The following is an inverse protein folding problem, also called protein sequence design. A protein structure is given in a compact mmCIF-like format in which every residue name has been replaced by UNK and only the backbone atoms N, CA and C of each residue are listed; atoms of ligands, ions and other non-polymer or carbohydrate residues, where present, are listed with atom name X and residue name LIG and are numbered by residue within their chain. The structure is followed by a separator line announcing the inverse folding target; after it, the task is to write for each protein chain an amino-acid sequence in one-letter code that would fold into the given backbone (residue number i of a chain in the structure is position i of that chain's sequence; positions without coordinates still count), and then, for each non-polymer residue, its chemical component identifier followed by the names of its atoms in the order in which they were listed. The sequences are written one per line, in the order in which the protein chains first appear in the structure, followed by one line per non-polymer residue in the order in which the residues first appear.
data_IF_313438084307
#
_entry.id   IF_313438084307
#
_cell.length_a   1.000
_cell.length_b   1.000
_cell.length_c   1.000
_cell.angle_alpha   90.00
_cell.angle_beta   90.00
_cell.angle_gamma   90.00
#
_symmetry.space_group_name_H-M   'P 1'
#
loop_
_entity.id
_entity.type
_entity.pdbx_description
1 polymer ?
#
# COMPACT_ATOMS: atom_id res chain seq x y z
N UNK A 1 10.71 19.39 2.75
CA UNK A 1 11.28 18.14 2.50
C UNK A 1 12.00 18.06 1.80
N UNK A 2 11.43 18.05 0.27
CA UNK A 2 12.97 17.93 -0.96
C UNK A 2 14.09 18.52 -0.36
N UNK A 3 14.49 19.58 -0.43
CA UNK A 3 15.34 20.71 -0.21
C UNK A 3 15.99 19.51 0.74
N UNK A 4 15.56 18.67 1.96
CA UNK A 4 16.58 17.82 2.64
C UNK A 4 17.09 17.02 2.16
N UNK A 5 16.37 16.55 1.27
CA UNK A 5 16.85 15.29 0.92
C UNK A 5 17.68 15.46 -0.72
N UNK A 6 17.26 16.20 -1.15
CA UNK A 6 18.22 16.95 -2.40
C UNK A 6 20.24 17.17 -1.79
N UNK A 7 19.62 18.45 -0.85
CA UNK A 7 21.09 18.85 -0.15
C UNK A 7 21.68 17.70 0.82
N UNK A 8 21.06 16.42 1.29
CA UNK A 8 21.44 15.37 2.21
C UNK A 8 21.52 16.21 3.41
N UNK A 9 20.73 16.57 4.19
CA UNK A 9 20.46 17.31 4.90
C UNK A 9 19.73 16.71 5.60
N UNK A 10 19.82 16.99 7.35
CA UNK A 10 18.69 16.46 8.37
C UNK A 10 17.61 17.25 8.44
N UNK A 11 16.45 17.24 8.85
CA UNK A 11 15.24 18.11 8.93
C UNK A 11 15.07 17.70 10.23
N UNK A 12 14.28 19.02 10.52
CA UNK A 12 13.48 19.64 11.79
C UNK A 12 11.98 19.39 11.59
N UNK A 13 11.19 18.20 12.14
CA UNK A 13 9.77 17.90 12.02
C UNK A 13 9.08 17.64 12.84
N UNK A 14 7.56 18.76 12.96
CA UNK A 14 6.56 18.38 13.96
C UNK A 14 5.42 17.54 12.52
N UNK A 15 4.58 16.41 13.25
CA UNK A 15 3.62 15.79 12.39
C UNK A 15 2.66 15.15 13.69
N UNK A 16 1.61 15.23 13.27
CA UNK A 16 0.65 14.69 13.57
C UNK A 16 0.44 13.09 13.26
N UNK A 17 0.67 12.44 14.75
CA UNK A 17 0.21 10.77 14.30
C UNK A 17 -0.79 10.60 14.48
N UNK A 18 -0.95 8.52 14.28
CA UNK A 18 -2.20 8.55 13.66
C UNK A 18 -3.20 8.59 14.78
N UNK A 19 -3.00 9.25 15.47
CA UNK A 19 -4.11 9.72 16.95
C UNK A 19 -4.37 11.31 16.87
N UNK A 20 -4.08 11.73 15.98
CA UNK A 20 -4.21 13.16 15.68
C UNK A 20 -3.05 14.05 17.05
N UNK A 21 -2.23 13.66 17.51
CA UNK A 21 -1.24 14.14 18.59
C UNK A 21 -0.26 14.66 17.91
N UNK A 22 -0.25 16.04 17.94
CA UNK A 22 0.95 16.68 17.79
C UNK A 22 2.08 16.05 18.17
N UNK A 23 3.12 15.82 17.52
CA UNK A 23 4.41 15.46 18.16
C UNK A 23 5.59 16.52 18.11
N UNK A 24 6.38 16.51 19.29
CA UNK A 24 7.55 17.25 19.83
C UNK A 24 8.41 17.18 18.59
N UNK A 25 8.64 18.60 18.02
CA UNK A 25 9.80 18.75 16.60
C UNK A 25 10.99 17.55 17.28
N UNK A 26 11.24 16.49 16.05
CA UNK A 26 11.86 15.57 16.01
C UNK A 26 12.92 15.83 14.82
N UNK A 27 14.20 15.51 15.24
CA UNK A 27 15.48 15.52 14.16
C UNK A 27 15.38 13.97 12.96
N UNK A 28 15.07 14.44 12.24
CA UNK A 28 15.51 13.10 11.33
C UNK A 28 16.00 13.36 10.15
N UNK A 29 16.63 12.16 9.35
CA UNK A 29 17.35 11.89 8.37
C UNK A 29 16.86 11.20 7.30
N UNK A 30 16.53 12.52 6.15
CA UNK A 30 15.25 11.50 5.32
C UNK A 30 16.45 10.64 4.38
N UNK A 31 15.68 9.92 3.95
CA UNK A 31 15.85 8.43 3.03
C UNK A 31 15.86 8.33 1.25
N UNK A 32 14.58 8.95 1.64
CA UNK A 32 13.31 9.45 0.32
C UNK A 32 11.80 9.77 0.11
N UNK A 33 11.50 9.89 -1.03
CA UNK A 33 9.93 9.79 -0.80
C UNK A 33 9.05 8.82 -1.29
N UNK A 34 8.43 8.17 -1.54
CA UNK A 34 7.65 7.07 -2.03
C UNK A 34 6.44 7.77 -2.33
N UNK A 35 5.76 7.43 -3.34
CA UNK A 35 4.07 7.60 -3.59
C UNK A 35 3.52 6.31 -3.33
N UNK A 36 2.70 6.06 -2.57
CA UNK A 36 1.60 5.16 -2.73
C UNK A 36 -0.04 5.25 -2.57
N UNK A 37 -0.51 4.92 -3.69
CA UNK A 37 -1.91 5.79 -4.31
C UNK A 37 -1.85 7.31 -4.44
N UNK A 38 -2.44 7.31 -4.05
CA UNK A 38 -2.43 9.16 -3.68
C UNK A 38 -1.60 10.10 -2.23
N UNK A 39 -1.34 9.36 -1.60
CA UNK A 39 -0.28 9.56 -0.46
C UNK A 39 1.30 9.27 -0.79
N UNK A 40 1.67 10.83 -0.40
CA UNK A 40 3.62 10.65 -0.16
C UNK A 40 3.98 10.52 1.23
N UNK A 41 4.54 9.45 0.67
CA UNK A 41 5.79 9.12 2.13
C UNK A 41 6.70 9.62 2.24
N UNK A 42 7.22 10.03 3.46
CA UNK A 42 8.68 10.36 3.55
C UNK A 42 9.24 8.90 4.54
N UNK A 43 10.39 8.54 3.65
CA UNK A 43 11.00 7.50 4.32
C UNK A 43 12.13 8.15 5.09
N UNK A 44 11.88 7.89 6.62
CA UNK A 44 13.46 8.89 7.29
C UNK A 44 13.87 7.77 7.93
N UNK A 45 15.04 7.82 9.17
CA UNK A 45 15.10 7.49 10.59
C UNK A 45 15.36 8.62 11.73
N UNK A 46 14.78 8.53 12.76
CA UNK A 46 14.72 9.60 13.79
C UNK A 46 15.85 9.97 14.36
N UNK A 47 16.35 10.65 14.88
CA UNK A 47 17.53 10.78 15.21
C UNK A 47 19.02 10.16 15.83
N UNK A 48 19.07 9.39 16.36
CA UNK A 48 20.33 8.26 16.24
C UNK A 48 19.96 6.82 16.26
N UNK A 49 18.58 6.77 15.59
CA UNK A 49 17.88 4.86 15.50
C UNK A 49 18.22 4.50 13.55
N UNK A 50 18.39 3.61 13.72
CA UNK A 50 18.82 3.26 12.51
C UNK A 50 17.73 2.80 11.48
N UNK A 51 16.61 2.64 12.25
CA UNK A 51 15.32 1.83 11.58
C UNK A 51 14.55 3.14 11.03
N UNK A 52 14.03 2.35 9.74
CA UNK A 52 13.30 3.47 8.59
C UNK A 52 12.43 3.28 8.98
N UNK A 53 12.01 4.62 9.17
CA UNK A 53 10.18 5.03 9.65
C UNK A 53 9.26 5.89 8.40
N UNK A 54 8.23 5.70 8.20
CA UNK A 54 7.42 6.19 6.97
C UNK A 54 6.60 7.28 7.94
N UNK A 55 6.77 8.68 6.89
CA UNK A 55 5.70 9.90 7.68
C UNK A 55 5.04 10.69 6.50
N UNK A 56 3.63 10.45 6.53
CA UNK A 56 2.75 10.81 5.53
C UNK A 56 3.11 12.24 5.17
N UNK A 57 3.70 13.02 3.93
CA UNK A 57 3.48 14.09 4.50
C UNK A 57 2.49 15.05 4.29
N UNK A 58 1.05 14.71 4.11
CA UNK A 58 0.24 15.05 4.87
C UNK A 58 -0.05 15.65 6.41
N UNK A 59 0.62 14.87 6.84
CA UNK A 59 0.70 15.00 8.28
C UNK A 59 1.94 15.74 9.14
N UNK A 60 2.65 16.24 8.24
CA UNK A 60 4.17 17.19 8.59
C UNK A 60 3.34 18.51 8.70
N UNK A 61 3.24 19.06 9.65
CA UNK A 61 2.63 20.51 10.01
C UNK A 61 4.17 21.42 9.53
N UNK A 62 5.59 20.94 10.18
CA UNK A 62 6.24 21.93 9.66
C UNK A 62 7.55 21.26 9.49
N UNK A 63 8.96 21.38 8.83
CA UNK A 63 9.73 20.93 8.05
C UNK A 63 10.79 22.00 8.06
N UNK A 64 12.03 21.85 8.94
CA UNK A 64 12.99 22.56 8.40
C UNK A 64 14.23 21.89 8.31
N UNK A 65 15.11 22.43 7.24
CA UNK A 65 16.11 22.14 7.08
C UNK A 65 17.29 22.19 8.29
N UNK A 66 17.75 21.67 8.53
CA UNK A 66 19.37 21.65 9.45
C UNK A 66 20.27 21.77 8.62
N UNK A 67 21.31 22.15 9.45
CA UNK A 67 23.01 22.67 8.94
C UNK A 67 23.77 20.92 9.21
N UNK A 68 23.53 20.43 9.94
CA UNK A 68 23.86 19.06 9.89
C UNK A 68 23.89 17.80 8.58
N UNK A 69 24.82 17.40 8.24
CA UNK A 69 24.08 16.11 7.06
C UNK A 69 23.33 15.01 7.79
N UNK A 70 22.52 14.76 7.22
CA UNK A 70 21.48 13.29 7.08
C UNK A 70 22.67 12.23 7.31
N UNK A 71 22.23 11.13 8.44
CA UNK A 71 23.10 9.78 8.51
C UNK A 71 22.05 9.17 7.62
N UNK A 72 22.93 8.66 6.11
CA UNK A 72 22.40 7.91 5.89
C UNK A 72 22.74 6.54 6.24
N UNK A 73 21.73 5.08 6.81
CA UNK A 73 22.29 4.05 7.07
C UNK A 73 23.05 3.47 5.52
N UNK A 74 24.16 2.76 5.60
CA UNK A 74 25.62 2.25 4.56
C UNK A 74 24.59 1.35 3.89
N UNK A 75 23.89 0.38 4.34
CA UNK A 75 23.01 -0.75 3.56
C UNK A 75 21.69 -0.47 3.24
N UNK A 76 21.41 0.87 3.63
CA UNK A 76 19.44 1.20 3.15
C UNK A 76 19.70 1.52 1.65
N UNK A 77 18.94 0.89 0.60
CA UNK A 77 18.49 1.05 0.07
C UNK A 77 17.11 1.09 -0.67
N UNK A 78 16.32 2.72 -0.79
CA UNK A 78 15.23 2.63 -1.03
C UNK A 78 13.95 1.38 -1.50
N UNK A 79 14.67 1.15 -2.97
CA UNK A 79 13.82 0.04 -3.63
C UNK A 79 13.62 -1.48 -2.83
N UNK A 80 14.87 -1.66 -2.23
CA UNK A 80 14.98 -3.35 -1.36
C UNK A 80 13.86 -2.88 -0.15
N UNK A 81 13.80 -1.43 0.73
CA UNK A 81 13.23 -1.41 1.33
C UNK A 81 11.16 -1.47 0.96
N UNK A 82 11.06 -0.83 -0.14
CA UNK A 82 9.56 -0.85 -0.79
C UNK A 82 9.56 -2.33 -1.16
N UNK A 83 10.59 -3.11 -1.93
CA UNK A 83 10.43 -4.41 -2.50
C UNK A 83 10.13 -5.50 -1.08
N UNK A 84 10.51 -5.04 -0.10
CA UNK A 84 9.94 -5.88 1.16
C UNK A 84 9.04 -5.63 1.84
N UNK A 85 7.93 -4.96 1.51
CA UNK A 85 6.75 -4.89 1.74
C UNK A 85 6.34 -3.51 2.23
N UNK A 86 7.24 -2.95 3.14
CA UNK A 86 7.17 -2.11 4.24
C UNK A 86 5.66 -1.05 3.98
N UNK A 87 5.24 -0.52 2.77
CA UNK A 87 4.34 0.52 2.50
C UNK A 87 3.17 -0.82 2.08
N UNK A 88 2.84 -2.08 2.63
CA UNK A 88 1.93 -2.80 1.96
C UNK A 88 1.27 -3.05 3.29
N UNK A 89 0.05 -3.49 3.88
CA UNK A 89 -0.38 -3.82 5.43
C UNK A 89 -1.05 -4.99 4.97
N UNK A 90 0.19 -6.19 5.42
CA UNK A 90 -0.10 -7.12 5.85
C UNK A 90 -1.48 -8.02 6.38
N UNK A 91 -1.54 -8.53 5.91
CA UNK A 91 -3.12 -9.18 6.31
C UNK A 91 -3.07 -10.36 6.62
N UNK A 92 -1.91 -11.31 6.52
CA UNK A 92 -1.64 -12.67 6.68
C UNK A 92 0.33 -12.80 6.54
N UNK A 93 0.51 -13.82 6.52
CA UNK A 93 2.07 -14.31 6.54
C UNK A 93 2.79 -14.62 5.59
N UNK A 94 2.72 -13.58 4.25
CA UNK A 94 3.06 -13.91 2.96
C UNK A 94 2.33 -13.79 1.96
N UNK A 95 2.55 -14.80 0.85
CA UNK A 95 2.18 -14.59 -0.41
C UNK A 95 0.72 -15.99 -0.61
N UNK A 96 -0.39 -15.87 -1.02
CA UNK A 96 -1.12 -16.20 -1.57
C UNK A 96 -1.48 -16.90 -2.88
N UNK A 97 -2.14 -18.06 -3.27
CA UNK A 97 -2.84 -18.20 -4.56
C UNK A 97 -4.07 -17.15 -4.87
N UNK A 98 -4.07 -16.69 -5.81
CA UNK A 98 -5.42 -15.67 -5.60
C UNK A 98 -6.07 -16.30 -6.96
N UNK A 99 -7.51 -16.47 -7.09
CA UNK A 99 -7.72 -16.77 -7.91
C UNK A 99 -8.99 -15.96 -8.06
N UNK A 100 -9.82 -15.47 -9.13
CA UNK A 100 -10.87 -14.59 -9.02
C UNK A 100 -11.27 -14.62 -10.68
N UNK A 101 -12.18 -14.76 -10.50
CA UNK A 101 -13.14 -14.35 -11.79
C UNK A 101 -13.76 -13.05 -12.26
N UNK A 102 -13.56 -12.57 -13.31
CA UNK A 102 -13.85 -11.44 -14.06
C UNK A 102 -14.64 -11.03 -15.05
N UNK A 103 -15.24 -10.28 -14.83
CA UNK A 103 -15.91 -9.84 -16.52
C UNK A 103 -14.73 -9.78 -17.44
N UNK A 104 -15.13 -10.22 -18.51
CA UNK A 104 -14.76 -9.60 -20.20
C UNK A 104 -13.71 -8.65 -20.10
N UNK A 105 -14.37 -7.25 -19.28
CA UNK A 105 -14.04 -5.97 -19.87
C UNK A 105 -12.94 -5.26 -18.92
N UNK A 106 -13.12 -6.36 -17.95
CA UNK A 106 -11.61 -6.43 -16.62
C UNK A 106 -10.58 -7.12 -16.92
N UNK A 107 -10.82 -8.44 -17.45
CA UNK A 107 -9.85 -9.06 -17.94
C UNK A 107 -8.62 -8.65 -19.11
N UNK A 108 -9.52 -7.50 -19.98
CA UNK A 108 -8.45 -7.33 -20.94
C UNK A 108 -7.40 -6.12 -20.48
N UNK A 109 -7.96 -5.72 -19.50
CA UNK A 109 -7.43 -4.51 -18.75
C UNK A 109 -6.33 -4.85 -18.07
N UNK A 110 -6.30 -6.61 -17.17
CA UNK A 110 -5.40 -7.41 -16.45
C UNK A 110 -4.15 -7.93 -17.73
N UNK A 111 -4.92 -7.65 -18.85
CA UNK A 111 -4.04 -8.59 -19.98
C UNK A 111 -3.14 -7.64 -19.95
N UNK A 112 -3.45 -5.96 -20.28
CA UNK A 112 -2.19 -4.70 -20.69
C UNK A 112 -1.09 -4.60 -19.28
N UNK A 113 -1.45 -4.83 -18.68
CA UNK A 113 -1.33 -4.19 -16.86
C UNK A 113 -1.12 -5.59 -16.16
N UNK A 114 -0.63 -6.99 -16.48
CA UNK A 114 -0.54 -7.66 -15.44
C UNK A 114 -0.08 -7.53 -13.89
N UNK A 115 -0.54 -8.40 -13.06
CA UNK A 115 -0.08 -7.71 -11.57
C UNK A 115 1.61 -8.31 -11.13
N UNK A 116 1.51 -9.45 -12.31
CA UNK A 116 3.28 -9.98 -11.98
C UNK A 116 3.09 -11.24 -13.02
N UNK A 117 4.89 -11.85 -12.85
CA UNK A 117 4.88 -12.79 -13.59
C UNK A 117 4.25 -13.68 -13.56
N UNK A 118 3.59 -14.27 -12.75
CA UNK A 118 2.53 -15.13 -12.12
C UNK A 118 1.25 -15.35 -13.17
N UNK A 119 0.65 -14.87 -13.10
CA UNK A 119 -0.42 -14.03 -13.74
C UNK A 119 -0.75 -14.94 -14.74
N UNK A 120 -1.66 -16.08 -14.82
CA UNK A 120 -2.41 -16.51 -15.75
C UNK A 120 -4.03 -16.18 -16.04
N UNK A 121 -4.29 -15.88 -17.21
CA UNK A 121 -5.84 -15.61 -17.73
C UNK A 121 -6.27 -16.73 -18.51
N UNK A 122 -8.08 -17.26 -18.17
CA UNK A 122 -8.07 -18.37 -19.12
C UNK A 122 -9.45 -17.86 -19.22
N UNK A 123 -10.00 -17.92 -20.39
CA UNK A 123 -11.29 -17.80 -20.34
C UNK A 123 -12.56 -19.04 -20.01
N UNK A 124 -13.72 -18.92 -19.66
CA UNK A 124 -14.25 -19.52 -19.24
C UNK A 124 -15.53 -19.91 -20.09
N UNK A 125 -16.61 -20.66 -20.38
CA UNK A 125 -17.14 -21.10 -21.15
C UNK A 125 -18.77 -20.26 -21.29
N UNK A 126 -18.83 -19.53 -19.85
CA UNK A 126 -19.98 -18.18 -19.18
C UNK A 126 -19.17 -17.01 -19.87
N UNK A 127 -18.29 -16.84 -20.39
CA UNK A 127 -17.72 -15.71 -21.14
C UNK A 127 -16.66 -14.62 -20.49
N UNK A 128 -16.84 -15.31 -19.01
CA UNK A 128 -15.29 -14.62 -17.86
C UNK A 128 -14.51 -15.33 -18.17
N UNK A 129 -13.98 -14.52 -17.54
CA UNK A 129 -12.24 -15.24 -17.41
C UNK A 129 -11.83 -15.33 -15.69
N UNK A 130 -10.80 -16.25 -15.99
CA UNK A 130 -10.63 -16.82 -14.61
C UNK A 130 -9.28 -16.34 -14.67
N UNK A 131 -8.70 -15.81 -13.41
CA UNK A 131 -7.29 -14.82 -13.40
C UNK A 131 -7.15 -16.28 -11.74
N UNK A 132 -5.39 -16.43 -12.32
CA UNK A 132 -4.67 -16.94 -11.02
C UNK A 132 -3.33 -16.10 -11.25
N UNK A 133 -2.98 -16.14 -9.81
CA UNK A 133 -1.49 -15.26 -9.75
C UNK A 133 -1.21 -15.20 -7.57
N UNK A 134 -0.14 -15.46 -7.82
CA UNK A 134 0.48 -15.41 -6.74
C UNK A 134 0.77 -14.19 -6.34
N UNK A 135 0.14 -13.44 -5.11
CA UNK A 135 0.09 -12.31 -4.71
C UNK A 135 0.29 -12.04 -3.45
N UNK A 136 0.96 -11.08 -3.05
CA UNK A 136 1.14 -10.56 -1.18
C UNK A 136 -0.57 -10.74 -0.21
N UNK A 137 -0.59 -10.79 0.36
CA UNK A 137 -2.04 -10.72 1.30
C UNK A 137 -1.71 -9.81 1.82
N UNK A 138 -2.72 -9.04 1.28
CA UNK A 138 -2.61 -7.39 1.89
C UNK A 138 -3.81 -6.87 1.94
N UNK A 139 -4.14 -5.58 2.44
CA UNK A 139 -5.24 -4.71 2.65
C UNK A 139 -5.59 -4.08 1.29
N UNK A 140 -4.62 -3.82 0.56
CA UNK A 140 -4.61 -3.25 -0.83
C UNK A 140 -4.93 -3.81 -1.72
N UNK A 141 -4.80 -5.33 -1.74
CA UNK A 141 -5.48 -6.44 -2.65
C UNK A 141 -6.77 -6.46 -2.73
N UNK A 142 -7.85 -6.38 -1.13
CA UNK A 142 -8.73 -6.23 -0.72
C UNK A 142 -9.61 -4.72 -1.00
N UNK A 143 -8.65 -3.70 -0.82
CA UNK A 143 -9.52 -2.91 -1.30
C UNK A 143 -9.45 -2.38 -2.91
N UNK A 144 -8.39 -2.97 -3.64
CA UNK A 144 -8.58 -3.00 -5.31
C UNK A 144 -9.72 -3.76 -5.66
N UNK A 145 -9.60 -4.97 -4.94
CA UNK A 145 -11.43 -6.60 -5.91
C UNK A 145 -12.27 -5.43 -5.12
N UNK A 146 -12.77 -5.17 -4.01
CA UNK A 146 -13.37 -4.30 -3.64
C UNK A 146 -13.76 -3.25 -4.57
N UNK A 147 -12.71 -2.45 -5.29
CA UNK A 147 -13.23 -1.29 -5.78
C UNK A 147 -14.03 -1.54 -7.30
N UNK A 148 -13.99 -3.03 -7.87
CA UNK A 148 -13.88 -3.47 -8.80
C UNK A 148 -15.60 -4.05 -8.64
N UNK A 149 -16.00 -3.81 -7.61
CA UNK A 149 -17.76 -4.29 -7.39
C UNK A 149 -18.54 -5.19 -7.47
N UNK A 150 -19.34 -5.59 -8.50
CA UNK A 150 -19.76 -6.98 -9.03
C UNK A 150 -19.20 -7.49 -10.14
N UNK A 151 -17.76 -6.45 -11.13
CA UNK A 151 -17.33 -7.28 -12.11
C UNK A 151 -16.21 -8.38 -12.11
N UNK A 152 -15.59 -8.37 -10.32
CA UNK A 152 -14.98 -9.48 -9.97
C UNK A 152 -15.82 -10.89 -8.98
N UNK A 153 -15.20 -11.71 -8.97
CA UNK A 153 -15.65 -12.74 -7.86
C UNK A 153 -14.35 -13.17 -7.04
N UNK A 154 -13.96 -13.28 -6.06
CA UNK A 154 -13.07 -13.79 -5.32
C UNK A 154 -13.35 -15.05 -5.15
N UNK A 155 -12.70 -16.26 -6.13
CA UNK A 155 -12.98 -17.81 -6.40
C UNK A 155 -11.98 -18.45 -5.02
N UNK A 156 -10.89 -17.74 -4.69
CA UNK A 156 -9.81 -18.27 -3.65
C UNK A 156 -8.92 -17.79 -3.35
N UNK A 157 -8.32 -17.40 -2.23
CA UNK A 157 -7.93 -18.59 -1.55
C UNK A 157 -9.68 -18.66 -0.73
N UNK A 158 -9.69 -19.55 0.01
CA UNK A 158 -11.68 -19.65 0.92
C UNK A 158 -11.51 -18.69 1.95
N UNK A 159 -10.32 -18.51 2.82
CA UNK A 159 -10.30 -17.25 4.11
C UNK A 159 -10.85 -15.95 3.16
N UNK A 160 -9.92 -15.80 1.84
CA UNK A 160 -10.20 -14.21 1.41
C UNK A 160 -11.30 -14.19 0.99
N UNK A 161 -12.10 -15.27 0.50
CA UNK A 161 -13.50 -15.58 -0.37
C UNK A 161 -14.55 -15.27 0.78
N UNK A 162 -14.47 -15.65 2.18
CA UNK A 162 -14.93 -15.53 3.36
C UNK A 162 -14.95 -13.83 3.41
N UNK A 163 -13.62 -13.40 4.08
CA UNK A 163 -13.90 -12.03 4.37
C UNK A 163 -14.94 -11.02 3.05
N UNK A 164 -14.21 -11.37 1.67
CA UNK A 164 -15.50 -10.54 0.55
C UNK A 164 -16.69 -10.64 1.08
N UNK A 165 -16.94 -12.04 0.59
CA UNK A 165 -18.21 -12.31 1.44
C UNK A 165 -18.91 -11.43 2.70
N UNK A 166 -18.34 -11.32 3.32
CA UNK A 166 -18.98 -10.81 4.59
C UNK A 166 -19.06 -9.01 4.63
N UNK A 167 -17.45 -8.21 4.13
CA UNK A 167 -17.67 -7.12 3.99
C UNK A 167 -19.10 -6.88 2.77
N UNK A 168 -19.25 -7.32 1.38
CA UNK A 168 -20.36 -7.31 0.64
C UNK A 168 -21.42 -6.97 1.81
N UNK A 169 -21.40 -8.35 2.45
CA UNK A 169 -23.04 -8.64 3.13
C UNK A 169 -23.54 -6.95 3.87
N UNK A 170 -22.12 -6.61 5.03
CA UNK A 170 -22.14 -5.55 5.22
C UNK A 170 -22.32 -4.43 4.41
N UNK A 171 -21.63 -4.16 3.56
CA UNK A 171 -21.92 -3.20 2.41
C UNK A 171 -23.89 -3.11 1.90
N UNK A 172 -23.98 -4.17 1.90
CA UNK A 172 -25.33 -4.28 1.46
C UNK A 172 -26.34 -3.67 2.60
N UNK A 173 -25.91 -4.21 3.45
CA UNK A 173 -27.08 -3.69 4.79
C UNK A 173 -26.43 -2.28 5.21
N UNK A 174 -25.94 -1.19 4.75
CA UNK A 174 -25.80 0.11 4.76
C UNK A 174 -26.49 0.87 3.23
N UNK A 175 -27.25 -0.03 2.82
CA UNK A 175 -28.36 0.52 1.43
C UNK A 175 -29.19 -0.22 1.47
N UNK A 176 -29.44 -1.07 2.27
CA UNK A 176 -31.32 -1.39 2.64
C UNK A 176 -31.73 -0.20 3.47
N UNK A 177 -32.90 0.53 3.05
CA UNK A 177 -33.70 1.57 3.26
C UNK A 177 -34.16 0.61 4.64
N UNK A 178 -34.55 1.45 5.78
CA UNK A 178 -35.66 1.23 6.74
C UNK A 178 -36.48 1.41 5.64
N UNK A 179 -37.76 0.12 5.68
CA UNK A 179 -38.99 0.65 5.21
C UNK A 179 -39.91 0.28 6.69
#
# INVERSE_FOLDING_TARGET
VYDGLLLEKQLGLSYQNHAGTRTQPAQIHPLGLVFVDNIAYLVCTFWNYEDPRQVALHRIESARVLDESANIPANFKLKEYIDAGNFFFPQGDGTIQLKCRFDPQVAKYLEESPFNQTQKLESESNGQVLLTAEVEDTAQLRWWLLSLGAQVEVVGPPELRQQMKETCRNMALLYEDDV
#
